data_IF_438883739531
#
_entry.id   IF_438883739531
#
_cell.length_a   1.000
_cell.length_b   1.000
_cell.length_c   1.000
_cell.angle_alpha   90.00
_cell.angle_beta   90.00
_cell.angle_gamma   90.00
#
_symmetry.space_group_name_H-M   'P 1'
#
loop_
_entity.id
_entity.type
_entity.pdbx_description
1 polymer ?
#
# COMPACT_ATOMS: atom_id res chain seq x y z
N UNK A 1 24.33 17.07 -12.77
CA UNK A 1 23.32 16.92 -11.99
C UNK A 1 23.73 16.32 -10.31
N UNK A 2 23.33 17.44 -9.59
CA UNK A 2 23.79 16.40 -8.23
C UNK A 2 22.73 15.16 -7.82
N UNK A 3 23.79 14.39 -6.80
CA UNK A 3 22.85 12.81 -6.72
C UNK A 3 21.47 13.46 -5.73
N UNK A 4 22.00 14.40 -5.22
CA UNK A 4 21.16 14.80 -3.85
C UNK A 4 19.62 16.03 -4.33
N UNK A 5 19.80 16.43 -5.79
CA UNK A 5 18.73 16.87 -6.05
C UNK A 5 17.48 15.65 -6.62
N UNK A 6 18.43 14.45 -7.33
CA UNK A 6 18.35 13.29 -7.80
C UNK A 6 16.93 12.33 -6.51
N UNK A 7 17.77 12.70 -5.39
CA UNK A 7 16.71 11.85 -4.57
C UNK A 7 15.79 12.96 -3.93
N UNK A 8 16.15 13.86 -3.85
CA UNK A 8 14.33 14.77 -3.65
C UNK A 8 13.22 14.99 -4.10
N UNK A 9 13.57 15.07 -5.27
CA UNK A 9 12.58 14.50 -6.77
C UNK A 9 12.17 13.23 -6.26
N UNK A 10 12.67 12.05 -6.06
CA UNK A 10 12.12 11.04 -6.27
C UNK A 10 11.16 10.88 -4.68
N UNK A 11 11.74 11.33 -3.85
CA UNK A 11 10.58 11.78 -2.92
C UNK A 11 9.34 12.86 -2.27
N UNK A 12 9.66 13.37 -3.53
CA UNK A 12 8.67 14.43 -3.40
C UNK A 12 7.34 13.95 -4.76
N UNK A 13 7.95 13.38 -5.68
CA UNK A 13 7.04 12.51 -6.73
C UNK A 13 6.58 11.37 -5.52
N UNK A 14 7.31 10.47 -4.66
CA UNK A 14 6.43 10.02 -4.24
C UNK A 14 5.25 10.37 -3.08
N UNK A 15 6.10 11.27 -2.18
CA UNK A 15 5.37 11.65 -1.08
C UNK A 15 4.25 12.33 -1.62
N UNK A 16 3.99 12.88 -2.98
CA UNK A 16 2.48 13.59 -3.89
C UNK A 16 1.94 12.68 -3.92
N UNK A 17 1.78 11.38 -4.45
CA UNK A 17 1.10 10.47 -5.16
C UNK A 17 1.01 9.77 -3.92
N UNK A 18 1.55 9.70 -2.45
CA UNK A 18 0.85 9.28 -1.37
C UNK A 18 -0.55 10.01 -1.12
N UNK A 19 -0.24 11.62 -0.65
CA UNK A 19 -0.63 12.71 -0.25
C UNK A 19 -2.10 12.56 -1.04
N UNK A 20 -2.02 12.53 -2.66
CA UNK A 20 -3.41 12.15 -3.63
C UNK A 20 -4.28 11.20 -2.87
N UNK A 21 -3.55 10.02 -2.59
CA UNK A 21 -3.92 8.97 -2.46
C UNK A 21 -4.51 8.79 -1.22
N UNK A 22 -4.02 9.55 -0.22
CA UNK A 22 -4.87 10.58 0.96
C UNK A 22 -5.96 10.98 1.09
N UNK A 23 -6.18 12.13 0.21
CA UNK A 23 -6.91 13.13 -0.15
C UNK A 23 -8.25 12.23 -1.00
N UNK A 24 -8.12 11.59 -2.00
CA UNK A 24 -8.97 10.91 -2.69
C UNK A 24 -10.09 9.84 -1.66
N UNK A 25 -8.78 9.36 -0.79
CA UNK A 25 -9.46 8.14 0.30
C UNK A 25 -10.52 8.94 1.28
N UNK A 26 -10.21 10.19 1.70
CA UNK A 26 -11.08 11.07 2.61
C UNK A 26 -12.17 11.28 1.83
N UNK A 27 -12.34 11.88 0.50
CA UNK A 27 -13.39 12.05 0.00
C UNK A 27 -14.49 10.88 -0.81
N UNK A 28 -13.72 10.01 -0.91
CA UNK A 28 -14.22 8.36 -1.43
C UNK A 28 -15.35 7.77 -0.30
N UNK A 29 -14.95 7.84 0.98
CA UNK A 29 -15.35 7.16 1.74
C UNK A 29 -15.98 8.06 3.15
N UNK A 30 -16.94 7.08 3.71
CA UNK A 30 -17.33 7.71 4.90
C UNK A 30 -16.70 7.96 6.53
N UNK A 31 -16.02 9.35 6.46
CA UNK A 31 -14.64 9.33 7.26
C UNK A 31 -15.74 9.28 9.31
N UNK A 32 -16.76 9.78 9.16
CA UNK A 32 -17.34 9.26 10.38
C UNK A 32 -17.72 7.69 11.08
N UNK A 33 -17.94 6.82 9.70
CA UNK A 33 -17.85 5.13 10.55
C UNK A 33 -16.54 4.88 10.36
N UNK A 34 -15.75 5.08 9.54
CA UNK A 34 -14.39 4.70 9.51
C UNK A 34 -13.18 5.38 11.35
N UNK A 35 -13.48 6.47 11.61
CA UNK A 35 -13.09 6.72 12.36
C UNK A 35 -13.98 6.25 13.71
N UNK A 36 -14.67 5.79 13.69
CA UNK A 36 -15.77 5.36 14.38
C UNK A 36 -15.23 3.74 14.81
N UNK A 37 -15.10 2.92 13.98
CA UNK A 37 -14.48 1.42 13.32
C UNK A 37 -12.94 1.66 13.87
N UNK A 38 -12.49 2.48 13.81
CA UNK A 38 -10.95 2.90 14.57
C UNK A 38 -10.85 3.25 15.40
N UNK A 39 -11.99 3.41 16.80
CA UNK A 39 -12.20 3.88 17.88
C UNK A 39 -11.30 5.54 18.03
N UNK A 40 -11.43 5.99 16.64
CA UNK A 40 -10.92 7.43 16.92
C UNK A 40 -11.66 8.34 16.38
N UNK A 41 -11.85 9.55 16.67
CA UNK A 41 -11.92 11.19 16.09
C UNK A 41 -12.37 11.59 14.84
N UNK A 42 -13.72 11.77 14.04
CA UNK A 42 -13.69 11.70 12.80
C UNK A 42 -12.70 12.87 12.24
N UNK A 43 -12.44 14.17 13.38
CA UNK A 43 -11.58 15.04 13.07
C UNK A 43 -10.00 14.46 13.00
N UNK A 44 -9.54 13.62 13.81
CA UNK A 44 -8.39 12.98 13.78
C UNK A 44 -7.56 12.63 12.44
N UNK A 45 -9.06 11.70 12.31
CA UNK A 45 -8.91 10.88 10.95
C UNK A 45 -8.62 11.42 9.80
N UNK A 46 -9.54 12.47 9.74
CA UNK A 46 -9.35 13.66 8.57
C UNK A 46 -7.47 14.35 8.74
N UNK A 47 -7.59 14.91 9.76
CA UNK A 47 -6.25 15.31 9.68
C UNK A 47 -4.76 14.44 9.19
N UNK A 48 -4.96 13.24 9.91
CA UNK A 48 -4.06 12.46 9.19
C UNK A 48 -3.97 11.87 7.92
N UNK A 49 -5.28 12.36 7.29
CA UNK A 49 -5.18 11.91 5.90
C UNK A 49 -5.00 13.39 4.91
N UNK A 50 -5.10 14.27 5.66
CA UNK A 50 -4.96 15.92 5.10
C UNK A 50 -3.50 16.16 5.05
N UNK A 51 -2.74 15.94 4.23
CA UNK A 51 -1.54 16.52 3.79
C UNK A 51 -0.66 17.81 4.61
N UNK A 52 -1.54 18.84 4.71
CA UNK A 52 -1.56 20.38 5.55
C UNK A 52 -1.94 20.08 7.02
N UNK A 53 -1.47 19.03 7.54
CA UNK A 53 -1.84 19.24 8.73
C UNK A 53 -1.12 17.99 9.26
N UNK A 54 -0.08 18.39 10.68
CA UNK A 54 1.00 17.94 11.35
C UNK A 54 0.48 16.33 11.61
N UNK A 55 -0.30 16.00 11.79
CA UNK A 55 -0.80 14.61 12.17
C UNK A 55 -0.91 14.11 11.00
N UNK A 56 0.20 12.57 11.71
CA UNK A 56 0.57 12.16 10.63
C UNK A 56 -0.21 10.54 10.65
N UNK A 57 -0.29 9.84 9.83
CA UNK A 57 -0.71 7.76 9.92
C UNK A 57 0.02 7.12 10.20
N UNK A 58 -0.49 6.45 11.23
CA UNK A 58 0.60 4.98 11.46
C UNK A 58 0.22 4.18 10.97
N UNK A 59 1.51 3.57 10.25
CA UNK A 59 1.47 2.15 10.00
C UNK A 59 0.39 1.14 9.98
N UNK A 60 0.20 0.93 11.28
CA UNK A 60 -0.46 0.42 11.73
C UNK A 60 -2.23 0.92 11.69
N UNK A 61 -2.42 2.09 11.76
CA UNK A 61 -3.27 2.64 11.17
C UNK A 61 -4.33 2.89 9.85
N UNK A 62 -3.19 2.61 8.63
CA UNK A 62 -3.01 2.46 7.41
C UNK A 62 -3.85 1.01 7.26
N UNK A 63 -3.39 -0.20 8.25
CA UNK A 63 -3.74 -1.65 7.90
C UNK A 63 -5.31 -1.68 8.50
N UNK A 64 -5.24 -0.88 9.54
CA UNK A 64 -6.96 -0.88 9.95
C UNK A 64 -8.35 -0.17 8.58
N UNK A 65 -7.41 1.07 7.94
CA UNK A 65 -8.32 1.62 7.18
C UNK A 65 -8.51 0.73 5.93
N UNK A 66 -7.65 -0.12 5.17
CA UNK A 66 -7.72 -1.18 4.53
C UNK A 66 -8.57 -2.24 5.19
N UNK A 67 -8.43 -2.97 6.06
CA UNK A 67 -9.24 -3.83 6.85
C UNK A 67 -10.61 -3.09 6.73
N UNK A 68 -11.44 -1.97 7.11
CA UNK A 68 -12.30 -1.51 7.47
C UNK A 68 -13.18 -1.03 6.31
N UNK A 69 -12.00 -0.46 5.38
CA UNK A 69 -12.76 0.34 4.42
C UNK A 69 -13.10 -0.83 2.87
N UNK A 70 -12.26 -1.84 3.33
CA UNK A 70 -11.90 -2.68 1.74
C UNK A 70 -11.06 -2.05 0.55
N UNK A 71 -10.40 -0.69 1.25
CA UNK A 71 -10.35 0.22 -0.18
C UNK A 71 -8.84 0.21 0.43
N UNK A 72 -7.46 -0.53 -0.83
CA UNK A 72 -6.13 -0.85 -0.68
C UNK A 72 -5.44 0.22 -1.60
N UNK A 73 -6.16 1.31 -2.23
CA UNK A 73 -5.53 2.34 -2.89
C UNK A 73 -4.10 2.93 -2.36
N UNK A 74 -4.42 3.32 -0.98
CA UNK A 74 -3.12 4.19 -0.29
C UNK A 74 -2.07 2.97 0.13
N UNK A 75 -2.42 2.33 0.23
CA UNK A 75 -1.18 0.97 0.70
C UNK A 75 -0.50 0.50 -1.07
N UNK A 76 -1.48 0.27 -2.06
CA UNK A 76 -0.99 -0.36 -3.44
C UNK A 76 0.11 1.33 -3.65
N UNK A 77 0.19 2.47 -3.24
CA UNK A 77 0.79 3.66 -3.98
C UNK A 77 2.01 3.77 -3.24
N UNK A 78 1.90 3.05 -1.61
CA UNK A 78 2.99 3.15 -0.94
C UNK A 78 4.14 1.51 -1.44
N UNK A 79 3.72 1.03 -2.10
CA UNK A 79 4.48 -0.54 -2.09
C UNK A 79 4.54 -0.43 -3.73
N UNK A 80 3.73 0.08 -4.62
CA UNK A 80 4.28 -0.55 -6.00
C UNK A 80 5.27 -0.16 -6.27
N UNK A 81 6.03 1.06 -6.58
CA UNK A 81 7.38 1.28 -6.59
C UNK A 81 8.65 0.32 -6.01
N UNK A 82 8.41 -0.22 -4.81
CA UNK A 82 8.98 -1.27 -4.41
C UNK A 82 9.31 -2.70 -5.33
N UNK A 83 8.62 -2.88 -6.30
CA UNK A 83 9.12 -4.03 -7.16
C UNK A 83 8.14 -5.18 -6.58
N UNK A 84 6.79 -4.40 -5.67
CA UNK A 84 5.76 -5.50 -5.15
C UNK A 84 4.58 -5.56 -5.42
N UNK A 85 3.61 -6.52 -5.43
CA UNK A 85 2.04 -6.07 -6.09
C UNK A 85 1.81 -6.55 -4.52
N UNK A 86 0.43 -5.97 -4.63
CA UNK A 86 -0.69 -6.04 -3.16
C UNK A 86 -2.01 -6.95 -4.29
N UNK A 87 -1.83 -8.13 -4.06
CA UNK A 87 -2.97 -8.80 -4.16
C UNK A 87 -3.96 -9.80 -3.14
N UNK A 88 -5.29 -9.24 -3.27
CA UNK A 88 -6.07 -9.51 -2.39
C UNK A 88 -6.59 -11.20 -1.92
N UNK A 89 -6.77 -11.85 -1.46
CA UNK A 89 -6.71 -13.10 -0.91
C UNK A 89 -8.00 -13.70 -1.04
N UNK A 90 -8.31 -14.68 -1.79
CA UNK A 90 -9.72 -15.21 -2.01
C UNK A 90 -10.37 -15.45 -0.59
N UNK A 91 -11.40 -16.68 -0.66
CA UNK A 91 -12.23 -16.56 0.38
C UNK A 91 -11.53 -18.08 0.97
N UNK A 92 -11.33 -18.15 2.48
CA UNK A 92 -10.39 -18.56 3.70
C UNK A 92 -10.14 -20.48 2.78
N UNK A 93 -11.80 -20.89 2.25
CA UNK A 93 -11.55 -21.96 1.86
C UNK A 93 -10.60 -22.33 0.67
N UNK A 94 -10.38 -21.38 -0.08
CA UNK A 94 -9.25 -21.08 -1.01
C UNK A 94 -7.83 -20.75 -1.24
N UNK A 95 -7.90 -20.04 -0.01
CA UNK A 95 -6.49 -19.53 0.44
C UNK A 95 -5.02 -20.19 -0.09
N UNK A 96 -5.40 -21.57 0.77
CA UNK A 96 -4.06 -22.69 0.20
C UNK A 96 -3.68 -22.84 -1.01
N UNK A 97 -4.41 -22.95 -1.54
CA UNK A 97 -4.82 -23.40 -3.28
C UNK A 97 -4.15 -22.07 -3.55
N UNK A 98 -4.57 -20.97 -3.48
CA UNK A 98 -4.32 -19.53 -4.47
C UNK A 98 -2.77 -19.18 -3.81
N UNK A 99 -2.25 -19.88 -2.57
CA UNK A 99 -0.92 -19.29 -1.89
C UNK A 99 -0.06 -20.33 -2.69
N UNK A 100 -0.06 -21.85 -2.74
CA UNK A 100 0.60 -22.77 -3.34
C UNK A 100 0.82 -22.39 -4.68
N UNK A 101 -0.53 -22.10 -5.11
CA UNK A 101 0.04 -21.58 -6.92
C UNK A 101 1.06 -20.64 -7.10
N UNK A 102 0.61 -19.54 -6.03
CA UNK A 102 1.54 -18.48 -6.76
C UNK A 102 3.42 -18.38 -5.85
N UNK A 103 3.44 -19.90 -4.48
CA UNK A 103 3.97 -19.78 -4.47
C UNK A 103 4.86 -20.62 -5.53
N UNK A 104 4.62 -21.54 -6.64
CA UNK A 104 4.67 -22.69 -7.33
C UNK A 104 5.20 -21.80 -8.38
N UNK A 105 4.66 -20.71 -8.94
CA UNK A 105 4.73 -19.46 -10.17
C UNK A 105 6.10 -18.78 -9.50
N UNK A 106 6.05 -18.61 -8.69
CA UNK A 106 7.58 -17.83 -8.05
C UNK A 106 8.52 -18.74 -8.47
N UNK A 107 8.22 -19.64 -7.93
CA UNK A 107 9.69 -20.60 -7.81
C UNK A 107 9.90 -21.21 -9.62
N UNK A 108 9.17 -21.53 -9.95
CA UNK A 108 9.06 -21.93 -11.43
C UNK A 108 10.10 -20.47 -12.14
N UNK A 109 9.53 -18.86 -12.21
CA UNK A 109 10.12 -18.24 -12.16
C UNK A 109 11.87 -18.25 -12.04
N UNK A 110 11.77 -18.31 -10.78
CA UNK A 110 13.46 -18.44 -10.30
C UNK A 110 14.08 -19.41 -10.65
N UNK A 111 13.06 -20.86 -11.00
CA UNK A 111 14.05 -21.68 -11.70
C UNK A 111 14.57 -21.32 -13.10
N UNK A 112 13.74 -20.97 -13.86
CA UNK A 112 14.48 -20.27 -15.06
C UNK A 112 15.20 -19.29 -15.04
N UNK A 113 14.82 -18.16 -14.15
CA UNK A 113 16.22 -17.20 -13.58
C UNK A 113 17.26 -18.12 -13.67
N UNK A 114 17.34 -18.97 -12.34
CA UNK A 114 18.43 -19.45 -11.84
C UNK A 114 18.88 -20.74 -12.76
N UNK A 115 18.56 -21.12 -13.86
CA UNK A 115 18.89 -21.78 -14.88
C UNK A 115 19.39 -20.99 -16.26
N UNK A 116 19.56 -19.89 -16.05
CA UNK A 116 19.99 -19.00 -17.26
C UNK A 116 21.09 -18.29 -16.72
N UNK A 117 21.02 -18.38 -15.10
CA UNK A 117 22.11 -17.45 -14.65
C UNK A 117 23.39 -18.66 -14.92
N UNK A 118 22.91 -20.07 -14.69
CA UNK A 118 24.30 -20.99 -14.28
C UNK A 118 24.58 -21.26 -15.75
N UNK A 119 23.41 -21.29 -16.95
CA UNK A 119 24.38 -20.91 -18.31
C UNK A 119 25.10 -20.45 -18.47
N UNK A 120 25.02 -19.55 -17.67
CA UNK A 120 26.45 -18.11 -18.39
C UNK A 120 27.88 -18.81 -17.14
#
# INVERSE_FOLDING_TARGET
MDANIAMCSLRSAKQNAFDEACCAFATNHNMASLARKMDMGETMLRNKLNPEQPHKLYAIELAWLCHHSGDYSIHNVLYSDLGTVTVALPPESEQKSFIERTLMNNAFSGELSGDAMQMC
#
